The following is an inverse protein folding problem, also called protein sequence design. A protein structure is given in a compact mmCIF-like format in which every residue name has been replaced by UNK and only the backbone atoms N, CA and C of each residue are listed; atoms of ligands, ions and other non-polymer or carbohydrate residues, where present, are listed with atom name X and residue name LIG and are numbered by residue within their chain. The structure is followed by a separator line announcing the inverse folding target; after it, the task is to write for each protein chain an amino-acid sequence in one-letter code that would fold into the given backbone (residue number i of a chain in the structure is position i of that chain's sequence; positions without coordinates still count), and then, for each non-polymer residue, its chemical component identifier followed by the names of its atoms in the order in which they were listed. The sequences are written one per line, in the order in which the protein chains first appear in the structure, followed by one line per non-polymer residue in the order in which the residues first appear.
data_IF_185416175277
#
_entry.id   IF_185416175277
#
_cell.length_a   1.000
_cell.length_b   1.000
_cell.length_c   1.000
_cell.angle_alpha   90.00
_cell.angle_beta   90.00
_cell.angle_gamma   90.00
#
_symmetry.space_group_name_H-M   'P 1'
#
loop_
_entity.id
_entity.type
_entity.pdbx_description
1 polymer ?
#
# COMPACT_ATOMS: atom_id res chain seq x y z
N UNK A 1 -42.55 -22.87 1.40
CA UNK A 1 -41.87 -23.89 2.47
C UNK A 1 -41.68 -23.39 3.79
N UNK A 2 -41.82 -23.71 4.75
CA UNK A 2 -42.29 -23.67 5.87
C UNK A 2 -40.52 -23.68 6.61
N UNK A 3 -39.80 -22.76 6.83
CA UNK A 3 -38.42 -22.59 7.45
C UNK A 3 -38.34 -23.78 8.93
N UNK A 4 -37.49 -24.17 9.03
CA UNK A 4 -37.80 -24.77 10.22
C UNK A 4 -37.19 -24.09 11.78
N UNK A 5 -37.59 -23.77 12.47
CA UNK A 5 -37.26 -23.40 13.81
C UNK A 5 -36.06 -23.46 13.95
N UNK A 6 -34.93 -24.51 14.30
CA UNK A 6 -33.93 -24.47 13.86
C UNK A 6 -32.93 -23.85 13.20
N UNK A 7 -33.38 -23.96 11.50
CA UNK A 7 -32.75 -23.17 10.69
C UNK A 7 -33.11 -21.41 10.80
N UNK A 8 -34.01 -21.01 11.37
CA UNK A 8 -33.99 -19.95 12.12
C UNK A 8 -33.41 -19.50 13.43
N UNK A 9 -32.86 -20.23 14.16
CA UNK A 9 -32.05 -20.49 15.43
C UNK A 9 -30.37 -19.62 14.77
N UNK A 10 -30.45 -21.04 13.40
CA UNK A 10 -28.75 -20.68 13.22
C UNK A 10 -28.41 -20.12 12.35
N UNK A 11 -29.68 -19.23 11.37
CA UNK A 11 -29.12 -17.90 11.21
C UNK A 11 -29.26 -16.42 12.08
N UNK A 12 -29.86 -16.66 13.04
CA UNK A 12 -29.91 -15.87 14.48
C UNK A 12 -28.57 -15.75 15.20
N UNK A 13 -28.42 -17.06 15.07
CA UNK A 13 -27.02 -16.88 16.25
C UNK A 13 -25.67 -16.74 15.21
N UNK A 14 -25.64 -17.09 13.77
CA UNK A 14 -25.42 -16.53 13.15
C UNK A 14 -25.16 -15.05 13.31
N UNK A 15 -26.24 -14.24 12.95
CA UNK A 15 -25.78 -12.78 12.68
C UNK A 15 -25.88 -11.89 14.34
N UNK A 16 -26.11 -12.25 15.22
CA UNK A 16 -25.44 -12.49 16.56
C UNK A 16 -24.24 -12.11 16.89
N UNK A 17 -23.14 -12.71 16.17
CA UNK A 17 -22.15 -13.81 16.33
C UNK A 17 -21.22 -12.76 15.29
N UNK A 18 -21.71 -12.50 14.18
CA UNK A 18 -21.86 -11.50 13.12
C UNK A 18 -21.57 -9.93 13.62
N UNK A 19 -22.97 -9.65 14.44
CA UNK A 19 -22.90 -8.68 14.85
C UNK A 19 -21.90 -8.41 16.23
N UNK A 20 -21.73 -9.28 17.08
CA UNK A 20 -20.43 -8.99 17.90
C UNK A 20 -19.35 -8.65 17.65
N UNK A 21 -19.16 -9.45 16.70
CA UNK A 21 -17.74 -9.42 15.91
C UNK A 21 -17.35 -8.00 15.25
N UNK A 22 -18.42 -7.53 14.91
CA UNK A 22 -18.29 -6.31 13.82
C UNK A 22 -18.33 -4.92 15.33
N UNK A 23 -19.29 -5.45 16.05
CA UNK A 23 -18.97 -3.99 17.72
C UNK A 23 -17.38 -4.26 18.28
N UNK A 24 -16.66 -5.64 18.06
CA UNK A 24 -15.37 -5.62 18.81
C UNK A 24 -14.10 -5.37 17.86
N UNK A 25 -14.54 -5.39 16.65
CA UNK A 25 -14.15 -4.69 15.53
C UNK A 25 -13.68 -3.07 15.51
N UNK A 26 -14.54 -2.63 16.03
CA UNK A 26 -14.59 -1.75 16.04
C UNK A 26 -13.96 -0.35 17.48
N UNK A 27 -13.72 -1.16 18.45
CA UNK A 27 -12.96 -0.64 19.70
C UNK A 27 -11.37 -0.72 19.31
N UNK A 28 -10.82 -0.65 18.26
CA UNK A 28 -9.44 -0.61 17.60
C UNK A 28 -8.97 0.44 18.27
N UNK A 29 -7.32 0.30 18.96
CA UNK A 29 -6.99 1.84 19.33
C UNK A 29 -6.15 2.24 18.30
N UNK A 30 -6.01 3.04 18.02
CA UNK A 30 -5.05 3.73 17.06
C UNK A 30 -3.87 3.96 17.40
N UNK A 31 -2.73 3.36 16.74
CA UNK A 31 -1.74 3.52 16.88
C UNK A 31 -0.37 4.29 16.15
N UNK A 32 -0.11 5.45 16.52
CA UNK A 32 0.72 6.00 16.08
C UNK A 32 1.69 5.53 14.87
N UNK A 33 2.33 6.36 14.41
CA UNK A 33 3.68 6.19 13.15
C UNK A 33 4.63 6.12 14.45
N UNK A 34 5.47 5.59 14.23
CA UNK A 34 7.06 5.27 14.86
C UNK A 34 7.53 6.63 14.91
N UNK A 35 8.09 7.61 13.64
CA UNK A 35 8.66 8.22 13.73
C UNK A 35 7.72 9.25 12.03
N UNK A 36 7.85 10.79 12.07
CA UNK A 36 7.24 10.91 11.43
C UNK A 36 8.07 10.34 9.92
N UNK A 37 6.98 10.49 8.80
CA UNK A 37 7.63 10.78 7.25
C UNK A 37 8.02 11.32 7.04
N UNK A 38 8.39 12.77 7.09
CA UNK A 38 8.99 14.04 6.64
C UNK A 38 10.62 14.00 6.99
N UNK A 39 11.02 12.71 7.95
CA UNK A 39 12.48 12.67 8.33
C UNK A 39 13.28 11.07 7.22
N UNK A 40 12.26 11.06 5.93
CA UNK A 40 12.43 9.83 5.59
C UNK A 40 13.78 9.89 4.06
N UNK A 41 14.54 9.21 4.06
CA UNK A 41 15.83 9.12 3.78
C UNK A 41 15.57 10.27 1.89
N UNK A 42 16.66 10.92 1.82
CA UNK A 42 17.23 11.45 0.97
C UNK A 42 17.68 11.40 -0.29
N UNK A 43 18.42 9.69 0.21
CA UNK A 43 18.86 8.57 -0.26
C UNK A 43 19.16 7.48 0.32
N UNK A 44 18.37 6.71 -1.06
CA UNK A 44 18.12 5.34 -1.11
C UNK A 44 19.17 4.30 -2.46
N UNK A 45 20.05 4.16 -2.06
CA UNK A 45 21.21 3.71 -2.83
C UNK A 45 21.75 4.61 -3.73
N UNK A 46 21.45 3.97 -4.76
CA UNK A 46 22.63 5.69 -6.11
C UNK A 46 20.95 6.57 -6.83
N UNK A 47 19.76 6.11 -5.52
CA UNK A 47 18.89 7.61 -5.93
C UNK A 47 18.92 8.12 -4.89
N UNK A 48 18.89 9.37 -5.54
CA UNK A 48 19.20 11.07 -4.74
C UNK A 48 17.88 11.68 -4.75
N UNK A 49 16.66 12.11 -3.60
CA UNK A 49 16.24 13.31 -3.52
C UNK A 49 16.01 14.67 -4.62
N UNK A 50 15.07 14.55 -5.61
CA UNK A 50 15.34 15.40 -6.54
C UNK A 50 13.72 17.22 -5.86
N UNK A 51 13.10 15.88 -5.37
CA UNK A 51 11.88 17.01 -4.77
C UNK A 51 10.47 16.08 -3.81
N UNK A 52 9.83 17.12 -3.20
CA UNK A 52 8.71 16.69 -2.84
C UNK A 52 7.38 17.01 -3.18
N UNK A 53 6.66 16.25 -3.98
CA UNK A 53 5.27 16.78 -4.08
C UNK A 53 4.21 16.58 -3.34
N UNK A 54 3.42 17.59 -2.79
CA UNK A 54 2.18 17.69 -2.11
C UNK A 54 0.74 17.49 -3.08
N UNK A 55 -0.20 16.61 -1.71
CA UNK A 55 -1.46 16.56 -2.60
C UNK A 55 -2.09 17.64 -1.88
N UNK A 56 -3.08 18.54 -2.61
CA UNK A 56 -4.36 19.71 -2.22
C UNK A 56 -5.01 18.96 -0.93
N UNK A 57 -5.05 19.69 -0.02
CA UNK A 57 -6.16 19.43 1.09
C UNK A 57 -7.15 18.44 0.75
N UNK A 58 -8.21 18.97 0.02
CA UNK A 58 -9.03 18.01 -0.06
C UNK A 58 -8.81 16.79 -0.66
N UNK A 59 -7.81 16.24 -1.43
CA UNK A 59 -7.31 14.97 -1.19
C UNK A 59 -6.79 14.38 -0.38
N UNK A 60 -6.19 14.67 0.61
CA UNK A 60 -5.71 14.43 1.91
C UNK A 60 -6.49 14.14 2.75
N UNK A 61 -7.63 14.94 2.71
CA UNK A 61 -8.93 14.62 3.99
C UNK A 61 -9.67 13.42 3.12
N UNK A 62 -9.78 13.47 2.33
CA UNK A 62 -10.55 11.95 1.21
C UNK A 62 -9.99 10.58 1.36
N UNK A 63 -8.51 10.70 1.36
CA UNK A 63 -7.39 9.91 1.79
C UNK A 63 -7.58 9.10 3.10
N UNK A 64 -7.72 10.41 3.75
CA UNK A 64 -7.35 10.12 5.60
C UNK A 64 -6.45 9.67 5.84
N UNK A 65 -5.50 9.54 5.51
CA UNK A 65 -4.15 9.47 6.07
C UNK A 65 -3.45 10.11 7.25
N UNK A 66 -2.82 9.58 8.07
CA UNK A 66 -2.60 10.41 9.28
C UNK A 66 -1.36 10.97 9.14
N UNK A 67 -0.04 10.18 8.15
CA UNK A 67 0.76 10.75 7.67
C UNK A 67 1.15 10.67 5.90
N UNK A 68 1.91 10.94 5.49
CA UNK A 68 2.31 10.78 4.19
C UNK A 68 3.66 10.94 3.22
N UNK A 69 4.25 10.97 2.42
CA UNK A 69 5.39 11.66 1.86
C UNK A 69 5.08 11.36 0.28
N UNK A 70 5.30 12.33 -0.77
CA UNK A 70 5.34 11.81 -1.67
C UNK A 70 6.85 12.31 -2.16
N UNK A 71 7.84 11.58 -2.77
CA UNK A 71 8.84 12.05 -2.83
C UNK A 71 9.62 11.54 -4.72
N UNK A 72 9.82 12.91 -5.36
CA UNK A 72 10.95 12.15 -6.27
C UNK A 72 11.96 12.08 -6.24
N UNK A 73 12.67 10.87 -6.80
CA UNK A 73 13.89 10.44 -6.97
C UNK A 73 14.99 10.40 -8.02
N UNK A 74 16.10 10.91 -8.40
CA UNK A 74 16.91 10.89 -9.49
C UNK A 74 17.98 10.10 -9.53
N UNK A 75 18.59 9.24 -10.61
CA UNK A 75 19.61 8.55 -10.79
C UNK A 75 20.47 9.45 -11.74
N UNK A 76 21.78 8.80 -11.54
CA UNK A 76 22.75 9.95 -12.60
C UNK A 76 22.69 9.70 -13.96
N UNK A 77 22.08 8.10 -14.19
CA UNK A 77 21.70 8.28 -15.94
C UNK A 77 20.65 8.63 -16.26
N UNK A 78 19.47 9.49 -15.82
CA UNK A 78 18.42 10.13 -15.72
C UNK A 78 17.04 9.15 -15.43
N UNK A 79 17.29 8.21 -14.84
CA UNK A 79 16.51 7.38 -13.92
C UNK A 79 15.37 7.89 -13.69
N UNK A 80 13.93 8.18 -13.72
CA UNK A 80 13.52 8.84 -12.66
C UNK A 80 11.97 8.20 -11.42
N UNK A 81 11.87 7.77 -10.12
CA UNK A 81 10.94 7.42 -9.56
C UNK A 81 10.70 8.06 -8.88
N UNK A 82 9.08 7.87 -8.29
CA UNK A 82 8.06 8.65 -7.60
C UNK A 82 7.77 7.75 -6.91
N UNK A 83 8.34 8.30 -5.17
CA UNK A 83 7.83 7.20 -3.79
C UNK A 83 7.12 7.72 -3.08
N UNK A 84 5.96 7.03 -2.79
CA UNK A 84 4.81 7.45 -2.51
C UNK A 84 4.60 6.58 -1.18
N UNK A 85 4.62 7.16 0.40
CA UNK A 85 4.31 6.12 1.66
C UNK A 85 2.94 7.22 1.87
N UNK A 86 2.33 6.05 2.47
CA UNK A 86 1.11 7.08 3.28
C UNK A 86 0.79 5.76 4.59
N UNK A 87 0.60 6.62 5.56
CA UNK A 87 0.15 6.10 6.92
C UNK A 87 -1.43 5.87 7.49
N UNK A 88 -1.83 4.66 8.16
CA UNK A 88 -2.94 4.84 8.84
C UNK A 88 -2.98 4.83 10.12
N UNK A 89 -3.50 5.92 10.94
CA UNK A 89 -3.60 4.81 11.98
C UNK A 89 -4.60 3.88 12.45
N UNK A 90 -5.57 4.05 11.86
CA UNK A 90 -6.86 3.00 11.18
C UNK A 90 -7.41 2.73 10.50
N UNK A 91 -7.13 1.90 9.72
CA UNK A 91 -7.46 1.48 7.99
C UNK A 91 -9.16 1.31 8.15
N UNK A 92 -9.30 1.60 7.54
CA UNK A 92 -11.28 1.49 7.34
C UNK A 92 -12.19 2.19 8.30
N UNK A 93 -11.31 3.52 9.46
CA UNK A 93 -11.92 3.97 10.10
C UNK A 93 -11.83 5.26 9.81
N UNK A 94 -10.46 5.93 9.49
CA UNK A 94 -9.69 7.33 9.59
C UNK A 94 -9.62 7.30 8.19
N UNK A 95 -9.56 6.25 7.27
CA UNK A 95 -9.48 6.34 6.21
C UNK A 95 -8.96 4.94 5.45
N UNK A 96 -8.48 4.72 3.97
CA UNK A 96 -8.40 3.63 2.79
C UNK A 96 -7.56 3.48 2.08
N UNK A 97 -6.94 2.47 2.09
CA UNK A 97 -6.20 2.08 0.99
C UNK A 97 -6.58 2.40 -0.72
N UNK A 98 -5.76 3.01 -1.79
CA UNK A 98 -6.28 3.27 -2.85
C UNK A 98 -5.64 2.33 -3.80
N UNK A 99 -6.25 1.49 -4.80
CA UNK A 99 -5.10 0.63 -5.33
C UNK A 99 -4.84 1.31 -6.37
N UNK A 100 -3.44 1.05 -7.01
CA UNK A 100 -2.80 1.63 -8.59
C UNK A 100 -4.30 1.14 -9.39
N UNK A 101 -4.77 -0.13 -9.58
CA UNK A 101 -5.66 -0.83 -10.21
C UNK A 101 -6.61 -0.27 -10.59
N UNK A 102 -7.14 0.25 -9.72
CA UNK A 102 -8.38 0.94 -9.91
C UNK A 102 -8.44 2.64 -10.31
N UNK A 103 -7.26 3.08 -9.66
CA UNK A 103 -6.88 4.27 -9.87
C UNK A 103 -6.73 4.80 -12.11
N UNK A 104 -5.47 4.24 -11.89
CA UNK A 104 -4.94 4.13 -13.47
C UNK A 104 -5.44 3.97 -14.45
N UNK A 105 -6.75 3.43 -14.40
CA UNK A 105 -7.27 2.94 -15.80
C UNK A 105 -8.40 4.04 -16.01
N UNK A 106 -8.51 5.00 -14.69
CA UNK A 106 -9.63 6.22 -14.30
C UNK A 106 -8.53 8.04 -14.64
N UNK A 107 -7.25 7.39 -14.99
CA UNK A 107 -6.25 8.29 -15.48
C UNK A 107 -6.39 7.84 -17.11
N UNK A 108 -6.64 7.08 -17.66
CA UNK A 108 -6.46 6.67 -18.59
C UNK A 108 -5.24 6.18 -19.20
N UNK A 109 -4.50 5.21 -18.18
CA UNK A 109 -3.92 4.01 -18.25
C UNK A 109 -4.60 2.97 -18.47
N UNK A 110 -3.80 2.49 -19.85
CA UNK A 110 -4.20 0.82 -20.23
C UNK A 110 -3.36 -0.34 -19.31
N UNK A 111 -3.46 -1.12 -18.39
CA UNK A 111 -2.62 -1.93 -17.57
C UNK A 111 -2.13 -2.94 -18.62
N UNK A 112 -0.60 -3.15 -18.77
CA UNK A 112 -0.67 -4.46 -20.07
C UNK A 112 0.17 -5.66 -18.94
N UNK A 113 0.25 -5.32 -18.01
CA UNK A 113 0.83 -6.53 -17.04
C UNK A 113 0.20 -6.35 -15.64
N UNK A 114 0.14 -7.43 -14.87
CA UNK A 114 0.24 -7.66 -13.28
C UNK A 114 0.54 -8.53 -12.57
N UNK A 115 1.84 -8.70 -12.22
CA UNK A 115 2.51 -10.17 -11.41
C UNK A 115 2.74 -9.33 -9.67
N UNK A 116 2.64 -10.60 -9.44
CA UNK A 116 3.78 -10.74 -7.79
C UNK A 116 4.93 -11.09 -7.86
N UNK A 117 5.45 -10.28 -7.54
CA UNK A 117 7.12 -10.49 -7.26
C UNK A 117 7.69 -10.63 -6.05
N UNK A 118 8.14 -11.72 -5.59
CA UNK A 118 9.01 -11.87 -4.14
C UNK A 118 10.31 -10.99 -3.85
N UNK A 119 10.04 -10.24 -2.83
CA UNK A 119 11.19 -10.02 -2.10
C UNK A 119 12.41 -10.91 -1.36
N UNK A 120 13.46 -10.84 -1.96
CA UNK A 120 14.19 -11.71 -0.88
C UNK A 120 14.63 -12.12 0.29
N UNK A 121 14.01 -10.98 1.28
CA UNK A 121 13.68 -10.61 2.64
C UNK A 121 12.17 -11.59 2.86
N UNK A 122 11.24 -11.97 2.10
CA UNK A 122 10.39 -12.71 2.02
C UNK A 122 8.95 -11.31 2.45
N UNK A 123 8.14 -12.10 2.00
CA UNK A 123 6.60 -11.25 1.35
C UNK A 123 7.00 -10.92 -0.56
N UNK A 124 5.68 -10.08 -0.53
CA UNK A 124 5.73 -10.20 -2.34
C UNK A 124 5.28 -8.75 -2.29
N UNK A 125 5.77 -7.95 -3.03
CA UNK A 125 5.11 -6.77 -4.20
C UNK A 125 4.39 -6.96 -5.00
N UNK A 126 3.23 -5.94 -5.42
CA UNK A 126 2.21 -6.10 -6.69
C UNK A 126 3.70 -5.11 -7.92
N UNK A 127 3.75 -5.43 -8.79
CA UNK A 127 4.61 -4.97 -10.42
C UNK A 127 3.21 -5.01 -10.70
N UNK A 128 2.86 -3.54 -11.48
CA UNK A 128 1.93 -3.02 -12.53
C UNK A 128 2.54 -2.67 -13.55
N UNK A 129 2.54 -3.07 -14.89
CA UNK A 129 3.20 -2.45 -16.25
C UNK A 129 1.68 -1.53 -16.64
N UNK A 130 1.95 -0.17 -16.76
CA UNK A 130 0.88 0.39 -17.33
C UNK A 130 1.46 1.76 -18.40
N UNK A 131 0.73 1.46 -19.59
CA UNK A 131 0.83 2.46 -21.22
C UNK A 131 -0.47 3.23 -21.19
N UNK A 132 0.48 4.39 -21.98
CA UNK A 132 -0.30 5.66 -22.34
C UNK A 132 0.06 6.32 -23.12
N UNK A 133 -0.73 6.37 -24.80
CA UNK A 133 0.26 7.07 -25.83
C UNK A 133 1.51 7.21 -25.73
N UNK A 134 1.98 5.63 -26.60
CA UNK A 134 3.39 5.44 -26.30
C UNK A 134 4.47 5.52 -25.32
N UNK A 135 3.97 6.05 -23.72
CA UNK A 135 4.63 6.23 -22.50
C UNK A 135 4.53 4.69 -22.16
N UNK A 136 5.43 3.93 -21.42
CA UNK A 136 4.85 3.41 -20.11
C UNK A 136 5.55 3.53 -18.78
N UNK A 137 5.06 3.07 -18.01
CA UNK A 137 5.47 3.60 -16.69
C UNK A 137 5.38 1.81 -16.02
N UNK A 138 6.26 1.91 -14.66
CA UNK A 138 6.36 0.79 -14.06
C UNK A 138 5.58 1.03 -12.47
N UNK A 139 4.82 0.17 -12.35
CA UNK A 139 4.09 0.77 -10.45
C UNK A 139 4.65 -0.48 -10.27
N UNK A 140 5.19 -0.50 -9.22
CA UNK A 140 5.82 -1.14 -7.70
C UNK A 140 4.82 -0.79 -6.51
N UNK A 141 4.08 -1.58 -5.91
CA UNK A 141 3.18 -1.39 -4.83
C UNK A 141 2.98 -2.54 -3.67
N UNK A 142 3.14 -1.87 -2.77
CA UNK A 142 2.55 -3.10 -1.50
C UNK A 142 2.02 -2.49 -0.17
N UNK A 143 1.06 -3.37 0.74
CA UNK A 143 0.67 -3.06 1.90
C UNK A 143 1.85 -3.50 3.01
N UNK A 144 2.42 -3.00 3.64
CA UNK A 144 3.45 -2.88 4.87
C UNK A 144 2.96 -2.97 6.27
N UNK A 145 2.03 -3.92 6.76
CA UNK A 145 1.20 -3.94 7.81
C UNK A 145 1.76 -4.91 8.84
N UNK A 146 1.93 -3.93 10.44
CA UNK A 146 2.20 -4.80 11.42
C UNK A 146 2.89 -6.37 11.23
N UNK A 147 4.46 -5.77 10.22
CA UNK A 147 5.39 -6.74 10.22
C UNK A 147 5.43 -7.48 9.20
N UNK A 148 4.10 -6.84 8.42
CA UNK A 148 4.05 -7.96 7.30
C UNK A 148 4.15 -7.24 5.56
N UNK A 149 4.78 -7.32 4.73
CA UNK A 149 4.92 -7.47 3.35
C UNK A 149 3.88 -7.89 2.22
N UNK A 150 2.78 -7.34 2.01
CA UNK A 150 1.52 -7.57 1.31
C UNK A 150 1.34 -7.44 0.09
N UNK A 151 1.63 -7.84 -0.91
CA UNK A 151 0.75 -7.23 -2.34
C UNK A 151 -0.46 -7.52 -2.53
N UNK A 152 -1.27 -8.67 -2.47
CA UNK A 152 -2.76 -9.13 -2.13
C UNK A 152 -3.65 -7.93 -1.57
N UNK A 153 -3.97 -7.52 -2.43
CA UNK A 153 -5.53 -6.78 -1.32
C UNK A 153 -6.56 -7.39 -0.97
N UNK A 154 -6.67 -8.66 -1.52
CA UNK A 154 -7.34 -9.73 -0.76
C UNK A 154 -7.23 -10.04 0.47
N UNK A 155 -5.20 -10.79 0.83
CA UNK A 155 -5.18 -10.79 1.96
C UNK A 155 -4.78 -9.81 2.79
N UNK A 156 -4.37 -8.18 2.48
CA UNK A 156 -4.44 -7.04 3.20
C UNK A 156 -5.54 -7.28 3.78
N UNK A 157 -6.92 -7.25 3.29
CA UNK A 157 -8.40 -7.56 3.90
C UNK A 157 -8.48 -8.48 4.44
N UNK A 158 -7.95 -9.89 4.75
CA UNK A 158 -7.96 -10.49 5.27
C UNK A 158 -7.25 -10.11 7.02
N UNK A 159 -5.96 -10.01 6.23
CA UNK A 159 -5.35 -9.45 7.70
C UNK A 159 -5.87 -8.24 8.53
N UNK A 160 -5.96 -7.63 7.73
CA UNK A 160 -7.00 -5.90 8.87
C UNK A 160 -8.10 -6.87 9.19
N UNK A 161 -8.89 -7.91 9.04
CA UNK A 161 -9.95 -8.28 10.11
C UNK A 161 -9.48 -9.34 10.99
N UNK A 162 -8.21 -9.96 10.54
CA UNK A 162 -8.04 -10.91 11.68
C UNK A 162 -7.06 -9.61 12.97
N UNK A 163 -6.55 -9.24 12.36
CA UNK A 163 -5.27 -8.34 13.31
C UNK A 163 -6.34 -7.45 14.30
N UNK A 164 -7.61 -6.97 13.88
CA UNK A 164 -8.56 -6.08 13.95
C UNK A 164 -9.62 -6.93 15.58
N UNK A 165 -9.92 -8.21 15.13
CA UNK A 165 -9.72 -9.11 16.05
C UNK A 165 -9.24 -9.51 17.42
N UNK A 166 -8.05 -10.21 16.67
CA UNK A 166 -6.92 -10.64 17.71
C UNK A 166 -6.04 -9.46 18.28
N UNK A 167 -5.91 -8.90 17.65
CA UNK A 167 -4.60 -7.29 17.90
C UNK A 167 -5.63 -6.19 18.30
N UNK A 168 -6.63 -6.07 18.20
CA UNK A 168 -6.91 -4.91 18.48
C UNK A 168 -6.50 -3.62 17.62
N UNK A 169 -5.93 -4.23 16.69
CA UNK A 169 -5.00 -3.56 15.45
C UNK A 169 -5.34 -3.10 13.91
N UNK A 170 -5.66 -2.07 13.16
CA UNK A 170 -5.91 -1.65 12.45
C UNK A 170 -5.02 -0.70 11.56
N UNK A 171 -3.98 -0.40 12.13
CA UNK A 171 -2.96 0.78 11.41
C UNK A 171 -1.91 -0.28 10.31
N UNK A 172 -1.67 0.56 9.19
CA UNK A 172 -0.69 0.10 8.55
C UNK A 172 -0.50 1.22 7.53
N UNK A 173 0.31 0.93 6.66
CA UNK A 173 0.93 1.77 5.80
C UNK A 173 0.62 1.47 3.86
N UNK A 174 0.55 2.07 2.97
CA UNK A 174 0.28 2.04 1.55
C UNK A 174 1.59 2.59 0.70
N UNK A 175 2.81 1.47 0.28
CA UNK A 175 3.95 2.02 -0.64
C UNK A 175 3.75 1.92 -2.22
N UNK A 176 3.77 2.81 -2.81
CA UNK A 176 4.16 2.48 -4.10
C UNK A 176 4.78 3.29 -4.74
N UNK A 177 5.40 3.05 -5.52
CA UNK A 177 6.72 3.23 -6.61
C UNK A 177 6.36 3.41 -7.88
N UNK A 178 6.60 4.65 -8.26
CA UNK A 178 5.77 4.86 -9.94
C UNK A 178 7.54 4.95 -10.55
N UNK A 179 7.97 4.37 -11.79
CA UNK A 179 8.62 5.19 -12.60
C UNK A 179 8.34 4.91 -14.26
N UNK A 180 9.11 5.80 -14.51
CA UNK A 180 9.15 6.01 -16.00
C UNK A 180 10.29 5.40 -17.19
N UNK A 181 9.70 4.00 -17.85
CA UNK A 181 10.71 3.44 -18.34
C UNK A 181 11.37 4.62 -19.82
N UNK A 182 12.90 4.64 -19.65
CA UNK A 182 13.93 5.95 -20.24
C UNK A 182 13.33 5.61 -21.29
N UNK A 183 13.18 6.62 -22.33
CA UNK A 183 13.66 6.35 -24.33
C UNK A 183 14.23 5.70 -24.38
N UNK A 184 14.24 4.66 -25.27
CA UNK A 184 15.62 3.69 -25.70
C UNK A 184 16.25 3.31 -24.68
N UNK A 185 16.14 3.27 -23.23
CA UNK A 185 16.70 1.97 -22.81
C UNK A 185 16.55 0.91 -21.99
N UNK A 186 17.24 0.61 -21.21
CA UNK A 186 16.78 -1.19 -21.15
C UNK A 186 16.02 -1.15 -20.16
N UNK A 187 14.47 -1.74 -20.23
CA UNK A 187 13.16 -1.68 -19.74
C UNK A 187 13.58 -2.79 -18.57
N UNK A 188 13.97 -3.92 -18.87
CA UNK A 188 14.61 -4.93 -17.58
C UNK A 188 15.73 -4.70 -16.45
N UNK A 189 16.72 -3.98 -16.90
CA UNK A 189 17.47 -3.20 -16.30
C UNK A 189 16.68 -2.26 -15.49
N UNK A 190 16.16 -1.61 -15.67
CA UNK A 190 15.29 -0.40 -15.34
C UNK A 190 13.93 -0.92 -14.25
N UNK A 191 13.78 -1.95 -14.44
CA UNK A 191 12.87 -2.81 -13.91
C UNK A 191 13.58 -3.18 -12.61
N UNK A 192 14.90 -3.85 -12.65
CA UNK A 192 15.66 -4.46 -12.02
C UNK A 192 15.88 -3.60 -10.76
N UNK A 193 16.57 -2.10 -11.36
CA UNK A 193 17.05 -0.72 -10.06
C UNK A 193 15.73 -0.45 -9.67
N UNK A 194 14.90 -0.37 -9.66
CA UNK A 194 13.05 -0.33 -8.77
C UNK A 194 12.72 -1.25 -8.20
N UNK A 195 13.11 -2.78 -8.66
CA UNK A 195 12.86 -3.64 -7.26
C UNK A 195 14.02 -3.74 -6.65
N UNK A 196 15.59 -3.51 -6.80
CA UNK A 196 16.13 -2.62 -5.83
C UNK A 196 15.99 -1.77 -4.80
N UNK A 197 15.51 -0.41 -5.45
CA UNK A 197 15.39 0.23 -4.68
C UNK A 197 13.86 0.02 -3.80
N UNK A 198 13.01 -0.97 -4.04
CA UNK A 198 11.77 -1.47 -3.47
C UNK A 198 12.44 -2.20 -2.46
N UNK A 199 13.13 -2.92 -2.83
CA UNK A 199 13.94 -3.83 -0.98
C UNK A 199 14.28 -3.26 -0.07
N UNK A 200 14.91 -1.72 -0.80
CA UNK A 200 16.16 -0.98 0.19
C UNK A 200 14.61 -0.12 1.30
N UNK A 201 13.55 0.36 -0.01
CA UNK A 201 12.35 1.17 1.21
C UNK A 201 11.51 -0.04 1.74
N UNK A 202 11.46 -1.03 1.87
CA UNK A 202 10.90 -2.19 2.90
C UNK A 202 11.41 -1.73 3.98
N UNK A 203 12.47 -1.74 4.07
CA UNK A 203 13.58 -1.33 4.83
C UNK A 203 13.90 -0.65 5.90
N UNK A 204 14.13 0.65 5.04
CA UNK A 204 13.70 2.11 5.44
C UNK A 204 12.31 2.37 6.22
N UNK A 205 10.96 1.92 5.43
CA UNK A 205 10.19 2.25 6.37
C UNK A 205 9.99 1.50 7.15
N UNK A 206 10.07 0.19 7.72
CA UNK A 206 9.93 -0.45 8.73
C UNK A 206 10.51 0.20 9.80
N UNK A 207 11.43 1.12 9.85
CA UNK A 207 11.96 2.26 10.61
C UNK A 207 11.17 3.03 11.47
N UNK A 208 10.03 3.93 10.23
CA UNK A 208 9.08 4.56 10.87
C UNK A 208 7.77 3.95 10.87
N UNK A 209 7.51 2.72 10.67
CA UNK A 209 6.07 1.85 10.28
C UNK A 209 6.04 1.03 12.14
N UNK A 210 4.97 1.03 12.54
CA UNK A 210 5.06 0.07 13.42
C UNK A 210 5.14 -1.58 12.80
N UNK A 211 5.91 -2.12 13.74
CA UNK A 211 5.98 -3.79 13.31
C UNK A 211 4.70 -4.66 14.29
N UNK A 212 5.24 -5.51 14.02
CA UNK A 212 4.41 -6.70 15.15
C UNK A 212 3.93 -6.23 16.59
#
# INVERSE_FOLDING_TARGET
MKLSNTRIAVVLGLFALTFAALQFSQTVREKPIKQPLSGFPVTIGDWKFARKSFFSAPVIDMLGVADYISYDYIEGNGGWLNLYISYFTAVGVTGGYHSPQNCLPGGGWNIASVEDVPLARGGQIKKVIVQKGGEQQVVLYWFQNRGRIIASEYWEKIYLVLDAVFKQRRDGSFIRIIGQVPRGGDREKFIQEMLDFAGQTVDLAAQFIPGA
#
